data_IF_309117030638
#
_entry.id   IF_309117030638
#
_cell.length_a   1.000
_cell.length_b   1.000
_cell.length_c   1.000
_cell.angle_alpha   90.00
_cell.angle_beta   90.00
_cell.angle_gamma   90.00
#
_symmetry.space_group_name_H-M   'P 1'
#
loop_
_entity.id
_entity.type
_entity.pdbx_description
1 polymer ?
#
# COMPACT_ATOMS: atom_id res chain seq x y z
N UNK A 1 16.60 11.41 13.74
CA UNK A 1 16.39 11.81 12.48
C UNK A 1 16.34 10.94 11.09
N UNK A 2 15.04 11.12 10.85
CA UNK A 2 14.53 9.61 9.44
C UNK A 2 14.65 10.91 8.75
N UNK A 3 15.89 10.45 7.68
CA UNK A 3 15.62 11.10 6.58
C UNK A 3 14.23 10.51 5.51
N UNK A 4 13.00 10.98 5.41
CA UNK A 4 12.25 10.43 4.26
C UNK A 4 13.06 11.13 3.15
N UNK A 5 13.47 9.95 2.16
CA UNK A 5 13.65 10.10 1.05
C UNK A 5 12.68 10.69 0.15
N UNK A 6 12.87 11.01 -1.32
CA UNK A 6 12.13 11.72 -1.95
C UNK A 6 11.37 10.66 -2.53
N UNK A 7 12.01 9.58 -2.75
CA UNK A 7 11.48 8.08 -3.20
C UNK A 7 10.42 7.88 -2.57
N UNK A 8 10.58 7.37 -0.88
CA UNK A 8 9.56 7.42 0.45
C UNK A 8 8.01 8.29 -0.06
N UNK A 9 7.84 9.12 -0.30
CA UNK A 9 6.86 10.37 -0.41
C UNK A 9 6.07 9.95 -1.73
N UNK A 10 7.06 9.66 -2.95
CA UNK A 10 6.87 8.95 -4.49
C UNK A 10 6.30 7.59 -3.92
N UNK A 11 6.38 6.90 -3.34
CA UNK A 11 5.70 5.52 -3.27
C UNK A 11 4.79 5.71 -2.43
N UNK A 12 4.54 6.47 -1.16
CA UNK A 12 3.30 6.53 -0.93
C UNK A 12 2.26 7.57 -1.63
N UNK A 13 2.53 8.12 -2.41
CA UNK A 13 1.07 8.49 -3.04
C UNK A 13 1.12 7.85 -4.44
N UNK A 14 1.84 6.84 -4.61
CA UNK A 14 1.79 5.78 -5.96
C UNK A 14 0.58 4.69 -5.26
N UNK A 15 0.93 4.22 -3.94
CA UNK A 15 0.30 3.33 -3.46
C UNK A 15 -1.19 4.16 -3.38
N UNK A 16 -1.25 5.02 -2.31
CA UNK A 16 -2.71 6.09 -2.50
C UNK A 16 -3.55 6.15 -4.45
N UNK A 17 -3.07 6.74 -5.27
CA UNK A 17 -3.41 6.33 -6.43
C UNK A 17 -3.49 5.42 -7.22
N UNK A 18 -2.60 4.39 -6.64
CA UNK A 18 -2.96 2.77 -7.56
C UNK A 18 -4.16 2.22 -6.72
N UNK A 19 -4.01 2.00 -5.12
CA UNK A 19 -5.43 1.59 -4.78
C UNK A 19 -6.48 2.44 -4.96
N UNK A 20 -6.86 3.72 -4.99
CA UNK A 20 -7.98 4.62 -4.98
C UNK A 20 -9.36 4.18 -6.19
N UNK A 21 -10.34 3.94 -5.16
CA UNK A 21 -11.14 3.00 -6.54
C UNK A 21 -11.16 1.89 -6.75
N UNK A 22 -9.98 0.90 -6.25
CA UNK A 22 -9.67 -0.14 -6.34
C UNK A 22 -11.09 -1.21 -6.31
N UNK A 23 -11.81 -2.07 -7.13
CA UNK A 23 -10.87 -2.90 -8.11
C UNK A 23 -10.68 -1.95 -9.72
N UNK A 24 -11.39 -0.62 -10.06
CA UNK A 24 -11.59 0.37 -10.64
C UNK A 24 -9.91 0.53 -11.15
N UNK A 25 -9.70 0.89 -12.36
CA UNK A 25 -8.60 1.35 -12.78
C UNK A 25 -8.12 2.53 -12.93
N UNK A 26 -7.22 3.06 -12.38
CA UNK A 26 -6.95 4.66 -12.40
C UNK A 26 -6.07 5.00 -13.28
N UNK A 27 -5.49 3.85 -14.34
CA UNK A 27 -4.32 3.75 -15.07
C UNK A 27 -4.08 5.23 -15.57
N UNK A 28 -5.25 5.70 -16.48
CA UNK A 28 -4.53 7.17 -17.06
C UNK A 28 -4.24 8.46 -16.02
N UNK A 29 -4.62 8.36 -14.88
CA UNK A 29 -4.41 9.13 -13.94
C UNK A 29 -2.82 8.88 -13.18
N UNK A 30 -2.51 7.38 -13.05
CA UNK A 30 -1.50 7.20 -12.70
C UNK A 30 -0.32 7.12 -13.61
N UNK A 31 -0.56 6.97 -14.99
CA UNK A 31 0.13 7.26 -16.48
C UNK A 31 0.82 8.59 -16.38
N UNK A 32 -0.10 9.54 -16.19
CA UNK A 32 0.20 11.10 -15.97
C UNK A 32 0.95 11.40 -14.97
N UNK A 33 0.37 10.99 -14.06
CA UNK A 33 1.36 11.37 -12.21
C UNK A 33 3.31 10.86 -12.43
N UNK A 34 2.76 9.59 -12.98
CA UNK A 34 4.55 9.14 -13.07
C UNK A 34 5.13 9.25 -14.31
N UNK A 35 4.33 9.62 -15.81
CA UNK A 35 4.60 9.42 -16.87
C UNK A 35 5.64 8.19 -16.96
N UNK A 36 6.98 8.82 -17.97
CA UNK A 36 8.00 7.41 -18.31
C UNK A 36 8.36 6.34 -17.02
N UNK A 37 8.54 7.19 -15.95
CA UNK A 37 8.78 6.03 -14.50
C UNK A 37 7.22 4.80 -14.55
N UNK A 38 6.38 5.41 -14.57
CA UNK A 38 4.88 4.36 -14.13
C UNK A 38 5.11 3.25 -14.41
N UNK A 39 5.23 2.76 -15.07
CA UNK A 39 5.85 0.90 -14.91
C UNK A 39 6.53 0.96 -13.95
N UNK A 40 7.63 1.19 -13.99
CA UNK A 40 8.97 0.91 -12.78
C UNK A 40 8.13 1.11 -11.12
N UNK A 41 7.32 2.54 -11.05
CA UNK A 41 6.27 2.52 -9.87
C UNK A 41 5.56 1.93 -9.81
N UNK A 42 4.68 1.15 -10.65
CA UNK A 42 3.65 0.26 -10.59
C UNK A 42 4.38 -0.92 -9.79
N UNK A 43 5.17 -1.44 -10.31
CA UNK A 43 6.26 -2.75 -9.77
C UNK A 43 6.51 -2.36 -8.55
N UNK A 44 7.25 -1.64 -7.81
CA UNK A 44 7.32 -0.59 -6.72
C UNK A 44 6.08 -1.15 -6.02
N UNK A 45 4.99 -0.73 -6.28
CA UNK A 45 3.78 -0.93 -5.41
C UNK A 45 3.34 -2.11 -5.33
N UNK A 46 3.53 -3.10 -6.60
CA UNK A 46 3.08 -4.28 -6.53
C UNK A 46 4.16 -5.12 -5.59
N UNK A 47 5.12 -4.74 -5.76
CA UNK A 47 6.14 -5.39 -4.38
C UNK A 47 5.68 -5.50 -3.11
N UNK A 48 5.28 -4.03 -2.87
CA UNK A 48 4.67 -3.49 -1.58
C UNK A 48 3.35 -4.61 -0.69
N UNK A 49 2.57 -4.45 -2.09
CA UNK A 49 1.31 -5.09 -1.93
C UNK A 49 1.71 -6.43 -1.68
N UNK A 50 2.26 -7.09 -2.56
CA UNK A 50 2.68 -8.65 -2.53
C UNK A 50 3.21 -8.98 -1.44
N UNK A 51 3.93 -7.84 -0.24
CA UNK A 51 4.28 -8.25 0.87
C UNK A 51 3.39 -7.88 1.53
N UNK A 52 2.25 -7.43 1.67
CA UNK A 52 1.23 -7.20 2.80
C UNK A 52 -0.01 -8.78 2.54
N UNK A 53 -0.01 -9.04 1.66
CA UNK A 53 -0.45 -9.96 1.48
C UNK A 53 0.06 -11.10 2.15
N UNK A 54 1.59 -11.25 2.54
CA UNK A 54 2.42 -12.71 3.06
C UNK A 54 2.42 -12.25 4.45
N UNK A 55 1.40 -10.64 5.02
CA UNK A 55 1.42 -10.78 6.66
C UNK A 55 0.43 -12.55 6.87
N UNK A 56 0.38 -12.12 8.30
CA UNK A 56 -0.15 -13.89 8.45
C UNK A 56 -1.10 -12.91 9.83
N UNK A 57 -2.14 -12.50 9.94
CA UNK A 57 -3.02 -12.00 10.82
C UNK A 57 -3.15 -13.53 11.61
N UNK A 58 -3.56 -13.45 13.56
CA UNK A 58 -4.38 -15.02 13.65
C UNK A 58 -5.46 -14.40 13.81
N UNK A 59 -5.77 -15.57 12.85
CA UNK A 59 -7.41 -15.34 12.38
C UNK A 59 -7.85 -16.38 13.54
N UNK A 60 -7.66 -17.24 14.68
CA UNK A 60 -8.10 -17.50 15.79
C UNK A 60 -8.48 -16.35 16.98
N UNK A 61 -8.15 -15.22 16.82
CA UNK A 61 -8.29 -14.49 17.61
C UNK A 61 -8.51 -12.82 16.54
N UNK A 62 -8.25 -12.58 15.51
CA UNK A 62 -8.31 -11.49 14.86
C UNK A 62 -9.86 -11.39 13.93
N UNK A 63 -10.54 -10.45 14.03
CA UNK A 63 -11.78 -10.02 12.89
C UNK A 63 -10.69 -9.53 11.73
N UNK A 64 -11.64 -10.05 10.74
CA UNK A 64 -11.33 -9.15 9.04
C UNK A 64 -10.70 -7.63 9.84
N UNK A 65 -11.78 -6.76 10.23
CA UNK A 65 -11.26 -5.18 10.92
C UNK A 65 -9.64 -5.58 11.13
N UNK A 66 -9.37 -6.34 12.11
CA UNK A 66 -8.29 -5.94 13.10
C UNK A 66 -7.33 -6.71 12.39
N UNK A 67 -7.51 -7.48 11.68
CA UNK A 67 -6.53 -8.19 10.72
C UNK A 67 -5.52 -6.85 9.79
N UNK A 68 -6.72 -5.92 9.31
CA UNK A 68 -6.35 -4.62 8.57
C UNK A 68 -5.69 -3.73 9.47
N UNK A 69 -6.01 -3.40 10.45
CA UNK A 69 -5.12 -2.55 11.38
C UNK A 69 -3.91 -2.96 11.44
N UNK A 70 -3.56 -4.61 11.74
CA UNK A 70 -2.81 -5.48 12.29
C UNK A 70 -1.40 -5.48 10.78
N UNK A 71 -2.13 -5.66 10.05
CA UNK A 71 -1.44 -5.51 8.27
C UNK A 71 -0.83 -3.80 8.41
N UNK A 72 -1.70 -2.56 8.92
CA UNK A 72 -0.82 -1.72 8.24
C UNK A 72 -0.12 -1.01 9.37
N UNK A 73 0.16 -1.88 10.94
CA UNK A 73 0.66 -1.58 11.73
C UNK A 73 2.26 -2.59 11.69
N UNK A 74 1.94 -3.76 11.18
CA UNK A 74 3.26 -4.30 10.23
C UNK A 74 4.05 -3.89 9.34
N UNK A 75 3.07 -3.12 8.37
CA UNK A 75 3.66 -2.36 7.38
C UNK A 75 4.39 -0.96 7.41
N UNK A 76 3.87 -0.21 8.65
CA UNK A 76 4.24 1.18 8.96
C UNK A 76 5.45 0.62 10.14
N UNK A 77 5.73 -0.34 9.99
CA UNK A 77 7.21 -0.73 10.88
C UNK A 77 8.59 -0.96 9.70
N UNK A 78 7.87 -1.70 8.86
CA UNK A 78 8.84 -2.40 8.01
C UNK A 78 9.32 -0.88 6.59
N UNK A 79 7.95 -0.24 6.59
CA UNK A 79 8.26 0.90 5.78
C UNK A 79 7.82 2.21 6.16
N UNK A 80 8.85 2.72 7.50
CA UNK A 80 8.76 4.07 8.01
C UNK A 80 8.73 5.17 7.32
N UNK A 81 8.53 5.26 6.32
CA UNK A 81 8.89 6.36 5.20
C UNK A 81 6.98 6.03 4.44
N UNK A 82 6.49 5.25 4.60
CA UNK A 82 4.77 5.40 4.13
C UNK A 82 4.34 6.34 5.08
N UNK A 83 3.51 6.99 4.35
CA UNK A 83 2.15 7.97 4.83
C UNK A 83 1.59 7.26 5.27
N UNK A 84 0.99 7.53 6.61
CA UNK A 84 -0.57 7.21 7.24
C UNK A 84 -1.73 6.75 6.27
N UNK A 85 -1.75 7.41 5.12
CA UNK A 85 -2.72 7.41 3.88
C UNK A 85 -2.33 6.45 3.35
N UNK A 86 -1.27 6.04 2.89
CA UNK A 86 -0.80 5.26 2.08
C UNK A 86 -0.90 3.71 3.09
N UNK A 87 -0.61 3.64 4.38
CA UNK A 87 -0.94 2.71 4.99
C UNK A 87 -2.22 1.99 5.33
N UNK A 88 -3.37 3.40 5.42
CA UNK A 88 -4.67 2.66 5.15
C UNK A 88 -4.95 2.45 4.19
N UNK A 89 -4.59 2.45 3.31
CA UNK A 89 -4.85 1.72 1.61
C UNK A 89 -4.47 0.79 1.70
N UNK A 90 -3.39 0.36 2.30
CA UNK A 90 -2.49 -1.15 2.03
C UNK A 90 -3.73 -1.73 3.09
N UNK A 91 -3.86 -1.67 4.24
CA UNK A 91 -5.10 -2.28 4.81
C UNK A 91 -6.94 -2.28 4.50
N UNK A 92 -7.11 -1.55 4.05
CA UNK A 92 -8.06 -1.60 3.04
C UNK A 92 -8.24 -2.40 1.90
N UNK A 93 -6.94 -2.56 0.97
CA UNK A 93 -7.04 -3.27 0.13
C UNK A 93 -6.55 -4.96 0.20
N UNK A 94 -5.99 -5.27 1.48
CA UNK A 94 -5.71 -6.31 2.24
C UNK A 94 -7.18 -7.08 2.55
N UNK A 95 -7.85 -6.30 3.28
CA UNK A 95 -9.32 -6.60 3.94
C UNK A 95 -10.63 -6.86 2.65
N UNK A 96 -10.11 -6.24 1.62
CA UNK A 96 -10.67 -6.72 0.46
C UNK A 96 -10.36 -7.74 -0.57
N UNK A 97 -9.25 -8.50 -0.63
CA UNK A 97 -9.07 -9.17 -0.73
C UNK A 97 -9.23 -10.71 -0.01
N UNK A 98 -9.28 -10.39 1.40
CA UNK A 98 -9.92 -11.85 2.49
C UNK A 98 -11.15 -11.76 2.51
N UNK A 99 -12.00 -10.88 1.29
CA UNK A 99 -13.37 -11.00 1.73
C UNK A 99 -13.97 -12.18 0.50
#
# INVERSE_FOLDING_TARGET
>A
MVKTTNDDVDLSEALVLYLRGYPASNRAEFESRFGPAAAAVTERVRVILDEAMRVEPDWDDMTLNEAGDYVQTVMRERHPGLSPQALEAIGNYYTFQMR
#
